data_IF_239276682734
#
_entry.id   IF_239276682734
#
_cell.length_a   1.000
_cell.length_b   1.000
_cell.length_c   1.000
_cell.angle_alpha   90.00
_cell.angle_beta   90.00
_cell.angle_gamma   90.00
#
_symmetry.space_group_name_H-M   'P 1'
#
loop_
_entity.id
_entity.type
_entity.pdbx_description
1 polymer ?
#
# COMPACT_ATOMS: atom_id res chain seq x y z
N UNK A 1 -19.08 11.90 -34.98
CA UNK A 1 -17.53 10.82 -34.95
C UNK A 1 -17.87 10.06 -33.51
N UNK A 2 -18.35 8.40 -33.60
CA UNK A 2 -17.61 8.02 -32.57
C UNK A 2 -16.54 8.06 -32.01
N UNK A 3 -16.18 8.10 -30.81
CA UNK A 3 -15.27 8.04 -30.13
C UNK A 3 -14.83 6.56 -30.00
N UNK A 4 -14.44 5.80 -30.74
CA UNK A 4 -13.82 4.63 -30.05
C UNK A 4 -13.60 4.27 -29.44
N UNK A 5 -14.18 4.02 -27.55
CA UNK A 5 -13.80 3.54 -26.75
C UNK A 5 -12.58 2.58 -26.81
N UNK A 6 -11.41 2.83 -26.46
CA UNK A 6 -10.32 1.90 -26.38
C UNK A 6 -10.72 0.96 -25.08
N UNK A 7 -10.88 -0.64 -25.15
CA UNK A 7 -10.89 -1.20 -24.78
C UNK A 7 -10.29 -1.39 -23.27
N UNK A 8 -10.91 -1.03 -22.29
CA UNK A 8 -10.63 -1.17 -20.78
C UNK A 8 -10.73 0.33 -19.97
N UNK A 9 -10.84 1.13 -20.32
CA UNK A 9 -11.16 2.69 -19.79
C UNK A 9 -11.92 3.52 -20.21
N UNK A 10 -13.15 3.86 -19.64
CA UNK A 10 -14.33 4.53 -19.93
C UNK A 10 -13.70 5.67 -18.87
N UNK A 11 -13.55 6.99 -19.68
CA UNK A 11 -13.07 7.85 -18.32
C UNK A 11 -14.24 8.39 -17.11
N UNK A 12 -15.64 7.74 -17.23
CA UNK A 12 -16.21 7.71 -16.43
C UNK A 12 -16.59 6.95 -15.13
N UNK A 13 -15.59 5.32 -15.62
CA UNK A 13 -15.83 4.19 -14.95
C UNK A 13 -14.29 4.26 -13.78
N UNK A 14 -14.87 3.78 -12.68
CA UNK A 14 -13.71 3.33 -11.62
C UNK A 14 -12.65 2.11 -12.40
N UNK A 15 -11.73 2.03 -12.03
CA UNK A 15 -10.44 0.93 -12.87
C UNK A 15 -9.85 1.00 -11.58
N UNK A 16 -9.55 -0.53 -11.09
CA UNK A 16 -8.70 -0.94 -10.79
C UNK A 16 -7.29 -1.20 -11.22
N UNK A 17 -6.41 -0.42 -10.47
CA UNK A 17 -4.97 -0.51 -11.45
C UNK A 17 -4.03 -1.18 -10.58
N UNK A 18 -4.00 -1.41 -9.56
CA UNK A 18 -2.90 -2.30 -8.49
C UNK A 18 -3.66 -2.63 -6.92
N UNK A 19 -3.73 -3.79 -6.98
CA UNK A 19 -4.46 -4.39 -6.21
C UNK A 19 -3.02 -4.79 -4.90
N UNK A 20 -2.95 -4.35 -3.68
CA UNK A 20 -1.89 -4.59 -2.74
C UNK A 20 -2.30 -5.34 -1.78
N UNK A 21 -1.58 -6.63 -0.70
CA UNK A 21 -1.79 -7.26 0.39
C UNK A 21 -0.88 -6.79 1.43
N UNK A 22 -1.52 -6.09 2.49
CA UNK A 22 -0.51 -6.31 3.31
C UNK A 22 0.35 -7.14 4.43
N UNK A 23 1.81 -7.10 4.67
CA UNK A 23 2.54 -8.29 5.05
C UNK A 23 2.05 -8.27 6.46
N UNK A 24 2.29 -9.70 6.93
CA UNK A 24 1.68 -10.06 8.47
C UNK A 24 2.20 -8.36 9.37
N UNK A 25 3.75 -7.59 8.73
CA UNK A 25 4.12 -6.67 9.67
C UNK A 25 3.01 -5.17 9.77
N UNK A 26 2.40 -5.50 8.96
CA UNK A 26 0.90 -4.34 9.39
C UNK A 26 0.11 -4.78 11.37
N UNK A 27 0.69 -6.01 11.50
CA UNK A 27 0.09 -6.17 13.27
C UNK A 27 1.73 -6.23 13.86
N UNK A 28 0.74 -5.74 15.21
CA UNK A 28 2.44 -5.30 16.23
C UNK A 28 2.54 -6.48 16.91
N UNK A 29 2.14 -7.86 16.78
CA UNK A 29 2.91 -9.11 17.23
C UNK A 29 3.80 -9.04 16.39
N UNK A 30 3.80 -9.08 15.14
CA UNK A 30 4.81 -9.13 13.95
C UNK A 30 6.15 -8.24 13.92
N UNK A 31 5.39 -7.37 14.22
CA UNK A 31 6.29 -5.95 14.67
C UNK A 31 7.56 -6.60 15.59
N UNK A 32 6.50 -6.97 16.18
CA UNK A 32 7.46 -7.15 17.82
C UNK A 32 8.20 -8.68 17.08
N UNK A 33 8.37 -9.60 16.42
CA UNK A 33 9.10 -10.47 16.07
C UNK A 33 9.82 -10.19 15.23
N UNK A 34 9.53 -9.07 14.22
CA UNK A 34 10.18 -8.51 13.34
C UNK A 34 11.74 -7.43 14.06
N UNK A 35 11.37 -6.95 14.76
CA UNK A 35 12.14 -6.19 15.55
C UNK A 35 13.31 -7.15 16.27
N UNK A 36 12.84 -8.25 17.11
CA UNK A 36 13.55 -9.37 17.49
C UNK A 36 14.73 -9.65 16.89
N UNK A 37 14.37 -10.21 15.47
CA UNK A 37 14.86 -10.90 14.41
C UNK A 37 15.66 -10.23 13.65
N UNK A 38 15.83 -8.30 13.88
CA UNK A 38 16.92 -7.83 13.56
C UNK A 38 17.60 -7.61 14.27
N UNK A 39 16.99 -7.22 15.85
CA UNK A 39 18.19 -7.07 16.67
C UNK A 39 19.46 -8.40 16.62
N UNK A 40 18.88 -8.92 16.46
CA UNK A 40 20.18 -10.29 16.54
C UNK A 40 21.55 -10.16 15.65
N UNK A 41 22.00 -10.15 15.97
CA UNK A 41 23.83 -10.13 15.20
C UNK A 41 24.24 -10.69 13.99
N UNK A 42 24.44 -10.04 12.82
CA UNK A 42 25.31 -10.63 11.53
C UNK A 42 26.41 -11.47 12.19
N UNK A 43 27.19 -12.55 12.33
CA UNK A 43 28.52 -12.77 12.20
C UNK A 43 29.23 -12.78 11.03
N UNK A 44 30.58 -11.83 10.48
CA UNK A 44 30.66 -11.56 9.54
C UNK A 44 30.89 -12.94 8.59
N UNK A 45 30.50 -13.14 7.67
CA UNK A 45 30.62 -14.07 6.73
C UNK A 45 29.48 -15.29 6.84
N UNK A 46 28.48 -15.28 7.95
CA UNK A 46 27.33 -15.97 7.70
C UNK A 46 25.79 -15.79 7.65
N UNK A 47 25.00 -16.58 7.15
CA UNK A 47 23.67 -16.01 7.02
C UNK A 47 23.50 -15.36 8.66
N UNK A 48 22.23 -14.43 8.76
CA UNK A 48 21.82 -14.46 9.92
C UNK A 48 21.45 -14.96 10.33
N UNK A 49 21.81 -15.34 11.93
CA UNK A 49 21.23 -16.27 12.96
C UNK A 49 19.68 -15.55 13.36
N UNK A 50 19.06 -14.75 12.95
CA UNK A 50 17.48 -14.83 13.25
C UNK A 50 17.09 -15.47 12.38
N UNK A 51 17.50 -15.98 10.91
CA UNK A 51 16.51 -16.91 10.27
C UNK A 51 16.66 -18.54 10.62
N UNK A 52 17.24 -18.70 11.59
CA UNK A 52 17.26 -19.91 12.88
C UNK A 52 15.88 -19.80 13.51
N UNK A 53 16.22 -18.31 14.61
CA UNK A 53 15.00 -18.45 15.19
C UNK A 53 13.63 -18.11 14.10
N UNK A 54 13.26 -17.18 12.86
CA UNK A 54 12.33 -17.53 11.86
C UNK A 54 11.74 -18.51 12.03
N UNK A 55 13.02 -19.56 11.76
CA UNK A 55 12.39 -21.32 11.23
C UNK A 55 11.86 -22.01 12.77
N UNK A 56 12.92 -21.70 13.49
CA UNK A 56 11.78 -21.90 14.95
C UNK A 56 10.55 -21.77 15.36
N UNK A 57 10.32 -20.53 14.97
CA UNK A 57 9.09 -19.53 15.35
C UNK A 57 7.51 -19.64 13.50
N UNK A 58 8.34 -20.28 12.77
CA UNK A 58 7.45 -20.52 11.98
C UNK A 58 6.18 -20.96 12.27
N UNK A 59 5.43 -21.99 12.13
CA UNK A 59 4.45 -22.31 12.34
C UNK A 59 3.49 -21.17 13.41
N UNK A 60 4.28 -20.10 14.20
CA UNK A 60 3.19 -19.41 14.64
C UNK A 60 3.33 -18.33 13.95
N UNK A 61 4.65 -17.63 12.95
CA UNK A 61 4.62 -16.98 11.42
C UNK A 61 3.45 -17.37 10.62
N UNK A 62 3.14 -18.31 10.12
CA UNK A 62 1.98 -19.07 9.34
C UNK A 62 0.82 -18.72 9.84
N UNK A 63 0.61 -18.76 11.31
CA UNK A 63 -0.47 -18.62 11.82
C UNK A 63 -1.21 -16.91 11.79
N UNK A 64 -0.39 -16.08 12.11
CA UNK A 64 0.35 -14.89 12.09
C UNK A 64 -0.17 -14.59 10.21
N UNK A 65 0.29 -15.33 9.36
CA UNK A 65 -0.33 -14.56 8.34
C UNK A 65 -1.65 -15.04 7.42
N UNK A 66 -1.83 -16.56 8.35
CA UNK A 66 -3.26 -17.28 7.94
C UNK A 66 -4.17 -15.74 8.61
N UNK A 67 -4.06 -15.76 9.73
CA UNK A 67 -5.16 -14.76 10.54
C UNK A 67 -5.33 -13.50 9.77
N UNK A 68 -3.56 -12.93 9.37
CA UNK A 68 -3.63 -11.63 8.49
C UNK A 68 -4.59 -11.72 7.29
N UNK A 69 -4.41 -12.53 6.36
CA UNK A 69 -5.36 -13.28 5.01
C UNK A 69 -6.86 -13.39 5.56
N UNK A 70 -7.14 -13.66 6.69
CA UNK A 70 -8.52 -13.88 6.69
C UNK A 70 -8.92 -12.29 7.23
N UNK A 71 -8.55 -11.47 8.35
CA UNK A 71 -8.90 -10.64 9.01
C UNK A 71 -8.38 -9.22 8.77
N UNK A 72 -7.18 -9.34 7.90
CA UNK A 72 -6.85 -8.26 7.19
C UNK A 72 -7.20 -7.30 6.68
N UNK A 73 -6.73 -6.53 5.79
CA UNK A 73 -7.31 -5.44 4.65
C UNK A 73 -6.58 -5.67 3.99
N UNK A 74 -7.04 -5.34 2.92
CA UNK A 74 -6.49 -5.44 1.25
C UNK A 74 -6.57 -4.08 1.17
N UNK A 75 -5.55 -2.97 -0.13
CA UNK A 75 -5.56 -2.09 -0.56
C UNK A 75 -5.44 -1.56 -2.02
N UNK A 76 -6.45 -1.11 -2.69
CA UNK A 76 -6.76 -1.07 -3.74
C UNK A 76 -6.36 0.02 -4.18
N UNK A 77 -5.70 0.66 -5.30
CA UNK A 77 -5.33 1.48 -6.00
C UNK A 77 -6.34 1.27 -7.48
N UNK A 78 -6.95 2.47 -7.45
CA UNK A 78 -7.93 2.55 -8.32
C UNK A 78 -7.34 4.15 -9.27
N UNK A 79 -7.88 4.55 -10.63
CA UNK A 79 -7.76 5.28 -11.37
C UNK A 79 -8.24 6.89 -10.30
N UNK A 80 -8.92 6.88 -9.42
CA UNK A 80 -9.96 8.04 -8.68
C UNK A 80 -9.38 7.73 -7.41
N UNK A 81 -8.90 6.49 -6.63
CA UNK A 81 -9.05 6.94 -5.02
C UNK A 81 -7.71 5.58 -4.89
N UNK A 82 -7.45 5.94 -3.47
CA UNK A 82 -6.76 4.64 -2.86
C UNK A 82 -7.78 4.29 -1.68
N UNK A 83 -8.15 2.69 -1.64
CA UNK A 83 -9.22 2.31 -1.07
C UNK A 83 -8.26 1.25 0.10
N UNK A 84 -9.22 1.37 1.41
CA UNK A 84 -8.62 0.22 2.20
C UNK A 84 -10.18 -0.71 1.87
N UNK A 85 -10.07 -2.14 1.62
CA UNK A 85 -11.22 -3.36 2.02
C UNK A 85 -10.86 -4.36 3.47
N UNK A 86 -11.88 -4.98 3.73
CA UNK A 86 -11.71 -5.84 4.35
C UNK A 86 -11.31 -6.91 3.74
N UNK A 87 -10.46 -7.91 3.81
CA UNK A 87 -10.11 -9.58 3.47
C UNK A 87 -11.53 -10.64 3.30
N UNK A 88 -11.98 -10.46 4.34
CA UNK A 88 -13.18 -11.68 4.42
C UNK A 88 -14.27 -11.08 4.00
N UNK A 89 -14.87 -9.77 3.88
CA UNK A 89 -16.15 -9.30 3.56
C UNK A 89 -16.29 -8.23 2.94
N UNK A 90 -15.22 -7.85 2.02
CA UNK A 90 -15.11 -7.44 1.21
C UNK A 90 -16.11 -5.77 1.15
N UNK A 91 -16.02 -5.46 2.44
CA UNK A 91 -16.19 -4.04 3.06
C UNK A 91 -14.99 -3.08 2.76
N UNK A 92 -15.77 -1.86 2.17
CA UNK A 92 -14.61 -0.89 2.13
C UNK A 92 -14.35 -0.29 3.66
N UNK A 93 -13.47 -0.01 3.99
CA UNK A 93 -13.12 0.61 5.61
C UNK A 93 -12.63 2.11 5.31
N UNK A 94 -11.91 2.49 4.68
CA UNK A 94 -11.18 3.48 4.21
C UNK A 94 -11.25 3.69 2.53
N UNK A 95 -11.33 5.06 1.92
CA UNK A 95 -11.34 5.78 0.64
C UNK A 95 -10.68 6.93 1.11
N UNK A 96 -9.66 7.45 0.04
CA UNK A 96 -8.38 9.17 -0.02
C UNK A 96 -8.86 9.20 -1.40
N UNK A 97 -9.58 9.92 -2.03
CA UNK A 97 -9.16 10.91 -3.74
C UNK A 97 -7.27 11.20 -4.07
N UNK A 98 -7.32 10.81 -4.99
CA UNK A 98 -5.99 11.04 -5.62
C UNK A 98 -5.45 12.32 -5.91
N UNK A 99 -6.67 13.23 -5.58
CA UNK A 99 -6.79 14.63 -5.72
C UNK A 99 -6.42 15.16 -4.29
N UNK A 100 -6.62 14.29 -3.20
CA UNK A 100 -6.95 14.99 -2.30
C UNK A 100 -5.59 15.02 -1.04
N UNK A 101 -4.81 14.46 -1.91
CA UNK A 101 -3.20 14.29 -0.66
C UNK A 101 -2.25 15.30 -1.40
N UNK A 102 -1.01 15.76 -1.07
CA UNK A 102 -0.49 16.68 -1.04
C UNK A 102 1.28 15.71 -1.86
N UNK A 103 1.50 14.74 -0.88
CA UNK A 103 2.39 13.69 -0.95
C UNK A 103 2.52 12.48 -0.04
N UNK A 104 3.18 11.10 -0.88
CA UNK A 104 3.27 9.95 0.30
C UNK A 104 4.43 9.56 0.62
N UNK A 105 4.50 9.34 2.30
CA UNK A 105 5.64 9.22 2.77
C UNK A 105 5.80 7.77 3.23
N UNK A 106 6.96 6.90 3.33
CA UNK A 106 7.20 5.80 3.37
C UNK A 106 8.01 5.37 5.02
N UNK A 107 7.27 5.41 5.47
CA UNK A 107 7.46 5.37 7.16
C UNK A 107 7.51 3.59 7.61
N UNK A 108 9.16 3.16 7.94
CA UNK A 108 9.28 2.18 8.25
C UNK A 108 9.56 2.07 9.72
N UNK A 109 9.18 0.98 10.36
CA UNK A 109 9.72 0.46 11.49
C UNK A 109 10.72 -0.46 11.54
N UNK A 110 11.75 -0.61 13.19
CA UNK A 110 12.43 -1.28 13.25
C UNK A 110 11.60 -2.93 12.53
N UNK A 111 10.69 -3.06 13.38
CA UNK A 111 9.87 -4.48 13.19
C UNK A 111 9.13 -4.53 11.87
N UNK A 112 9.51 -3.89 10.86
CA UNK A 112 8.91 -4.12 9.26
C UNK A 112 10.05 -4.10 8.71
N UNK A 113 11.25 -3.86 8.83
CA UNK A 113 12.74 -4.28 7.96
C UNK A 113 12.95 -5.69 7.79
N UNK A 114 12.55 -6.55 8.89
CA UNK A 114 12.71 -7.87 8.92
C UNK A 114 12.01 -8.26 7.79
N UNK A 115 10.57 -7.71 7.43
CA UNK A 115 9.68 -7.99 6.69
C UNK A 115 9.56 -7.21 5.16
N UNK A 116 10.61 -6.48 4.90
CA UNK A 116 10.68 -6.13 3.91
C UNK A 116 9.50 -5.40 3.74
N UNK A 117 8.84 -4.57 5.04
CA UNK A 117 7.47 -3.88 4.83
C UNK A 117 7.73 -2.17 5.43
N UNK A 118 6.68 -1.27 5.00
CA UNK A 118 6.75 0.13 5.84
C UNK A 118 5.26 0.47 5.88
N UNK A 119 5.37 1.58 6.32
CA UNK A 119 3.85 2.31 6.11
C UNK A 119 3.79 2.96 4.98
N UNK A 120 2.09 3.30 4.34
CA UNK A 120 2.45 4.96 3.73
C UNK A 120 1.49 5.72 4.05
N UNK A 121 1.83 6.87 4.60
CA UNK A 121 1.38 7.90 4.88
C UNK A 121 1.29 8.74 4.01
N UNK A 122 -0.01 9.07 3.86
CA UNK A 122 -0.55 10.59 3.25
C UNK A 122 -0.95 11.61 3.42
N UNK A 123 -0.35 12.48 3.28
CA UNK A 123 -0.19 13.88 3.74
C UNK A 123 -0.70 15.00 3.14
N UNK A 124 -1.68 15.51 3.60
CA UNK A 124 -2.72 16.64 3.06
C UNK A 124 -1.60 17.99 3.05
N UNK A 125 -2.21 19.08 2.46
CA UNK A 125 -1.30 20.27 2.55
C UNK A 125 -1.32 20.77 3.73
N UNK A 126 -2.12 20.87 4.95
CA UNK A 126 -1.45 20.90 6.02
C UNK A 126 -0.16 20.32 7.10
N UNK A 127 -0.17 19.54 6.01
CA UNK A 127 0.72 18.31 7.11
C UNK A 127 0.40 17.09 7.69
N UNK A 128 -1.52 17.50 8.03
CA UNK A 128 -2.28 16.37 7.85
C UNK A 128 -2.15 14.92 7.83
N UNK A 129 -2.03 14.01 8.51
CA UNK A 129 -2.09 12.15 8.23
C UNK A 129 -3.51 12.20 7.89
N UNK A 130 -3.66 12.00 6.18
CA UNK A 130 -5.09 12.11 5.75
C UNK A 130 -5.84 10.22 5.36
N UNK A 131 -4.54 9.42 5.21
CA UNK A 131 -4.68 8.17 5.58
C UNK A 131 -3.09 7.48 5.89
N UNK A 132 -3.64 6.74 6.24
CA UNK A 132 -2.21 5.19 6.87
C UNK A 132 -2.39 4.19 5.96
N UNK A 133 -1.54 3.81 5.12
CA UNK A 133 -1.82 2.33 4.79
C UNK A 133 -0.69 1.32 5.50
N UNK A 134 -1.08 -0.07 6.64
CA UNK A 134 -0.22 -0.67 7.71
C UNK A 134 0.51 -1.57 6.51
N UNK A 135 2.32 -1.85 6.54
CA UNK A 135 2.81 -2.96 6.43
C UNK A 135 2.49 -3.57 4.90
N UNK A 136 2.95 -2.10 3.99
CA UNK A 136 2.92 -2.53 2.93
C UNK A 136 4.11 -3.05 2.44
N UNK A 137 3.86 -4.11 1.68
CA UNK A 137 5.43 -4.83 1.13
C UNK A 137 5.51 -3.92 -0.03
N UNK A 138 7.21 -3.68 -0.06
CA UNK A 138 7.46 -3.12 -1.38
C UNK A 138 7.19 -1.53 -1.52
N UNK A 139 7.10 -0.74 -0.48
CA UNK A 139 6.13 0.11 -0.29
C UNK A 139 6.84 1.41 -1.53
N UNK A 140 7.93 1.71 -1.87
CA UNK A 140 8.48 2.48 -2.37
C UNK A 140 8.19 1.90 -3.84
N UNK A 141 7.70 0.64 -4.61
CA UNK A 141 7.30 0.49 -5.66
C UNK A 141 5.44 0.94 -5.86
N UNK A 142 5.00 0.19 -4.33
CA UNK A 142 3.47 1.26 -4.27
C UNK A 142 3.48 2.56 -4.13
N UNK A 143 4.12 2.88 -3.73
CA UNK A 143 4.23 4.63 -3.73
C UNK A 143 4.09 5.02 -4.95
N UNK A 144 5.30 4.83 -5.93
CA UNK A 144 5.35 5.46 -7.08
C UNK A 144 4.45 5.14 -7.98
N UNK A 145 3.69 3.85 -7.75
CA UNK A 145 2.20 3.65 -8.55
C UNK A 145 1.23 4.71 -8.16
N UNK A 146 0.93 4.90 -7.15
CA UNK A 146 0.23 6.09 -6.85
C UNK A 146 0.35 7.56 -6.95
N UNK A 147 1.52 7.78 -7.14
CA UNK A 147 2.15 8.90 -7.69
C UNK A 147 2.27 9.65 -9.16
N UNK A 148 2.27 7.83 -10.41
CA UNK A 148 2.34 7.90 -10.91
C UNK A 148 0.56 8.42 -11.70
N UNK A 149 -0.43 7.29 -10.81
CA UNK A 149 -1.56 7.08 -11.26
C UNK A 149 -2.27 8.69 -10.81
N UNK A 150 -1.94 9.69 -10.03
CA UNK A 150 -2.24 10.72 -9.30
C UNK A 150 -2.00 11.80 -10.22
N UNK A 151 -0.75 11.47 -10.74
CA UNK A 151 0.00 12.55 -12.09
C UNK A 151 -1.13 12.46 -12.80
N UNK A 152 -1.08 11.39 -13.45
CA UNK A 152 -1.99 10.84 -14.99
C UNK A 152 -3.29 11.47 -14.86
N UNK A 153 -3.99 11.05 -13.71
CA UNK A 153 -5.33 11.85 -13.04
C UNK A 153 -5.61 13.12 -13.26
N UNK A 154 -4.58 14.30 -12.90
CA UNK A 154 -3.83 15.53 -12.93
C UNK A 154 -4.39 15.97 -14.24
N UNK A 155 -3.05 15.09 -15.11
CA UNK A 155 -3.37 15.63 -16.73
C UNK A 155 -4.52 15.29 -17.36
N UNK A 156 -5.37 14.62 -16.92
CA UNK A 156 -6.51 14.26 -17.93
C UNK A 156 -7.78 15.15 -17.65
N UNK A 157 -7.67 15.35 -15.99
CA UNK A 157 -8.34 16.64 -15.62
C UNK A 157 -8.18 18.14 -16.09
N UNK A 158 -6.96 18.10 -16.30
CA UNK A 158 -6.57 19.63 -16.79
C UNK A 158 -6.95 19.48 -18.60
N UNK A 159 -6.89 18.68 -19.10
CA UNK A 159 -7.16 18.72 -20.35
C UNK A 159 -8.67 18.74 -20.66
N UNK A 160 -9.29 18.05 -19.92
CA UNK A 160 -10.68 18.43 -19.94
C UNK A 160 -11.11 19.49 -19.13
N UNK A 161 -10.89 20.16 -18.68
CA UNK A 161 -11.22 21.48 -18.27
C UNK A 161 -11.11 22.54 -19.28
N UNK A 162 -9.21 22.60 -20.11
CA UNK A 162 -9.36 22.95 -21.30
C UNK A 162 -10.20 22.65 -21.95
N UNK A 163 -10.75 21.62 -22.86
CA UNK A 163 -11.53 21.48 -23.44
C UNK A 163 -12.68 21.85 -23.09
N UNK A 164 -13.58 22.10 -22.06
CA UNK A 164 -14.70 22.54 -21.80
C UNK A 164 -14.62 23.87 -21.50
N UNK A 165 -13.37 24.76 -21.26
CA UNK A 165 -13.62 26.04 -21.32
C UNK A 165 -13.09 26.94 -23.09
N UNK A 166 -13.24 25.72 -24.03
CA UNK A 166 -12.96 26.33 -25.65
C UNK A 166 -14.81 26.04 -26.23
N UNK A 167 -15.26 25.62 -25.56
CA UNK A 167 -16.84 25.02 -26.13
C UNK A 167 -17.64 25.86 -25.62
#
# INVERSE_FOLDING_TARGET
MTVQAIAGVSPSSEAVVMTEYPSIAAGGIAQLLGSIYESIPSPAGLPKLSYLFALATAPFGILLYALQKLFGQRYVLTNRAIQGWTARTSRMVSSLNLSDFDRVEVVQSAGQVFYNAADLRFVGANGETLLRLKGVKDAGAFRNAIERTAESRRMVQESLATISARG
#
